data_IF_347616149047
#
_entry.id   IF_347616149047
#
_cell.length_a   1.000
_cell.length_b   1.000
_cell.length_c   1.000
_cell.angle_alpha   90.00
_cell.angle_beta   90.00
_cell.angle_gamma   90.00
#
_symmetry.space_group_name_H-M   'P 1'
#
loop_
_entity.id
_entity.type
_entity.pdbx_description
1 polymer ?
#
# COMPACT_ATOMS: atom_id res chain seq x y z
N UNK A 1 21.78 -0.65 -10.80
CA UNK A 1 20.76 0.48 -10.30
C UNK A 1 20.09 0.09 -9.33
N UNK A 2 20.34 0.34 -8.14
CA UNK A 2 19.49 0.33 -6.63
C UNK A 2 18.09 0.60 -7.21
N UNK A 3 17.23 -0.28 -6.54
CA UNK A 3 15.66 0.33 -6.48
C UNK A 3 15.44 1.19 -5.70
N UNK A 4 16.32 1.77 -4.55
CA UNK A 4 15.86 3.34 -4.24
C UNK A 4 16.40 4.18 -5.41
N UNK A 5 17.16 4.22 -6.37
CA UNK A 5 17.39 5.14 -7.48
C UNK A 5 16.40 4.78 -8.26
N UNK A 6 15.44 4.26 -8.37
CA UNK A 6 13.63 4.49 -8.79
C UNK A 6 12.63 5.39 -8.08
N UNK A 7 12.78 5.21 -6.83
CA UNK A 7 11.73 5.81 -6.18
C UNK A 7 12.98 7.67 -6.06
N UNK A 8 13.63 7.90 -6.15
CA UNK A 8 14.04 9.13 -7.04
C UNK A 8 14.12 9.86 -7.53
N UNK A 9 13.99 9.19 -9.04
CA UNK A 9 13.77 9.25 -10.04
C UNK A 9 12.20 9.32 -10.15
N UNK A 10 11.46 8.66 -9.67
CA UNK A 10 9.34 8.91 -9.90
C UNK A 10 9.23 9.63 -9.01
N UNK A 11 10.15 10.59 -7.91
CA UNK A 11 9.68 11.36 -6.99
C UNK A 11 9.65 12.74 -7.36
N UNK A 12 10.18 12.51 -8.68
CA UNK A 12 10.31 13.95 -9.46
C UNK A 12 10.08 14.36 -10.53
N UNK A 13 9.14 12.80 -11.04
CA UNK A 13 8.32 13.00 -12.32
C UNK A 13 7.38 14.04 -12.45
N UNK A 14 6.91 14.75 -13.57
CA UNK A 14 5.75 15.56 -13.42
C UNK A 14 4.42 15.44 -13.12
N UNK A 15 4.08 13.60 -13.39
CA UNK A 15 3.06 13.49 -12.94
C UNK A 15 3.02 13.21 -11.07
N UNK A 16 3.50 12.64 -10.84
CA UNK A 16 3.93 12.31 -9.20
C UNK A 16 3.77 14.05 -8.58
N UNK A 17 4.07 14.73 -9.38
CA UNK A 17 4.87 16.54 -8.37
C UNK A 17 2.77 16.54 -8.35
N UNK A 18 2.12 16.82 -9.75
CA UNK A 18 0.97 16.77 -10.08
C UNK A 18 0.33 16.20 -8.64
N UNK A 19 0.11 15.38 -8.87
CA UNK A 19 -0.53 14.09 -7.80
C UNK A 19 -0.35 14.73 -6.47
N UNK A 20 1.10 14.89 -5.71
CA UNK A 20 1.33 15.45 -4.34
C UNK A 20 0.42 16.36 -4.56
N UNK A 21 0.36 17.81 -4.79
CA UNK A 21 0.05 19.23 -5.39
C UNK A 21 -1.43 18.84 -5.06
N UNK A 22 -1.66 18.13 -5.83
CA UNK A 22 -3.54 17.82 -6.02
C UNK A 22 -4.32 17.46 -4.60
N UNK A 23 -3.12 16.39 -4.09
CA UNK A 23 -3.93 15.75 -2.45
C UNK A 23 -3.56 17.08 -1.54
N UNK A 24 -2.63 17.76 -1.70
CA UNK A 24 -2.44 18.76 -0.54
C UNK A 24 -3.17 19.95 -0.06
N UNK A 25 -3.74 20.14 -1.63
CA UNK A 25 -4.94 21.16 -1.62
C UNK A 25 -6.57 20.90 -1.06
N UNK A 26 -6.63 19.44 -0.88
CA UNK A 26 -8.17 19.17 0.03
C UNK A 26 -8.18 17.86 0.34
N UNK A 27 -8.93 17.24 1.23
CA UNK A 27 -9.04 15.81 1.63
C UNK A 27 -9.64 15.32 0.81
N UNK A 28 -11.03 16.08 0.25
CA UNK A 28 -12.57 15.38 -0.39
C UNK A 28 -12.14 15.60 -2.07
N UNK A 29 -11.06 15.00 -2.48
CA UNK A 29 -10.67 14.51 -4.07
C UNK A 29 -10.74 13.43 -4.54
N UNK A 30 -11.47 12.96 -5.54
CA UNK A 30 -10.77 11.98 -6.24
C UNK A 30 -10.11 11.72 -7.46
N UNK A 31 -9.30 11.44 -7.66
CA UNK A 31 -7.87 10.81 -8.80
C UNK A 31 -8.30 9.74 -9.78
N UNK A 32 -8.93 9.93 -11.15
CA UNK A 32 -8.25 8.74 -11.62
C UNK A 32 -7.05 8.40 -12.34
N UNK A 33 -6.16 7.48 -12.31
CA UNK A 33 -5.00 7.26 -13.00
C UNK A 33 -5.31 6.44 -14.57
N UNK A 34 -5.09 6.99 -15.08
CA UNK A 34 -4.90 5.73 -16.53
C UNK A 34 -3.44 5.89 -16.82
N UNK A 35 -3.01 4.77 -17.98
CA UNK A 35 -1.74 4.43 -18.39
C UNK A 35 -0.55 4.13 -17.54
N UNK A 36 -1.28 3.29 -16.21
CA UNK A 36 -0.32 2.93 -15.55
C UNK A 36 0.19 1.16 -16.14
N UNK A 37 0.88 0.70 -16.19
CA UNK A 37 1.43 -0.79 -16.45
C UNK A 37 2.37 -1.20 -15.85
N UNK A 38 2.03 -3.00 -15.72
CA UNK A 38 3.33 -3.09 -15.03
C UNK A 38 3.45 -2.57 -13.61
N UNK A 39 4.52 -2.85 -13.16
CA UNK A 39 5.24 -1.94 -11.48
C UNK A 39 5.29 -0.98 -11.48
N UNK A 40 4.55 -0.16 -12.61
CA UNK A 40 4.83 1.34 -12.45
C UNK A 40 3.97 2.37 -11.45
N UNK A 41 2.30 1.69 -11.43
CA UNK A 41 1.83 1.52 -9.90
C UNK A 41 2.35 1.68 -8.67
N UNK A 42 2.97 0.49 -8.32
CA UNK A 42 3.69 0.35 -7.09
C UNK A 42 5.09 1.46 -6.84
N UNK A 43 5.59 1.85 -8.14
CA UNK A 43 6.40 2.55 -8.11
C UNK A 43 6.01 4.04 -8.35
N UNK A 44 5.38 4.62 -8.34
CA UNK A 44 4.13 6.14 -8.34
C UNK A 44 3.64 5.85 -6.89
N UNK A 45 3.51 4.60 -6.33
CA UNK A 45 2.49 4.99 -5.27
C UNK A 45 3.79 5.20 -3.73
N UNK A 46 5.14 4.15 -4.29
CA UNK A 46 6.37 4.48 -3.44
C UNK A 46 7.08 5.77 -3.68
N UNK A 47 6.82 6.50 -4.57
CA UNK A 47 7.67 7.62 -5.40
C UNK A 47 6.51 8.78 -4.12
N UNK A 48 5.01 8.71 -3.88
CA UNK A 48 4.10 9.30 -3.27
C UNK A 48 4.08 9.16 -1.58
N UNK A 49 5.05 7.77 -1.40
CA UNK A 49 4.72 7.42 0.14
C UNK A 49 6.18 7.72 1.00
N UNK A 50 7.13 8.29 -0.58
CA UNK A 50 8.78 8.56 0.24
C UNK A 50 8.77 9.06 1.56
N UNK A 51 7.57 10.25 2.13
CA UNK A 51 7.90 11.15 2.76
C UNK A 51 6.54 10.97 4.00
N UNK A 52 6.21 9.36 3.65
CA UNK A 52 5.11 8.92 4.92
C UNK A 52 4.46 9.96 5.71
N UNK A 53 3.41 10.87 4.98
CA UNK A 53 2.70 11.63 6.11
C UNK A 53 1.44 11.34 6.58
N UNK A 54 1.17 10.89 5.72
CA UNK A 54 -0.80 10.30 6.19
C UNK A 54 -0.46 8.79 5.97
N UNK A 55 -1.61 7.77 6.75
CA UNK A 55 -1.86 6.32 6.32
C UNK A 55 -2.54 6.16 5.30
N UNK A 56 -1.86 5.10 4.43
CA UNK A 56 -2.99 4.98 3.33
C UNK A 56 -3.20 3.27 3.16
N UNK A 57 -4.80 3.19 2.46
CA UNK A 57 -5.41 2.44 2.34
C UNK A 57 -5.13 1.72 0.90
N UNK A 58 -4.46 0.90 0.31
CA UNK A 58 -4.53 0.64 -1.19
C UNK A 58 -5.18 -1.29 -1.38
N UNK A 59 -5.98 -0.69 -2.17
CA UNK A 59 -7.22 -1.82 -2.29
C UNK A 59 -7.23 -2.35 -3.74
N UNK A 60 -6.46 -3.80 -3.85
CA UNK A 60 -6.30 -4.87 -4.93
C UNK A 60 -7.42 -5.66 -5.15
N UNK A 61 -7.81 -5.88 -6.53
CA UNK A 61 -8.90 -6.72 -6.63
C UNK A 61 -8.72 -7.94 -6.03
N UNK A 62 -7.77 -8.93 -5.66
CA UNK A 62 -7.71 -10.40 -4.73
C UNK A 62 -6.54 -10.66 -4.34
N UNK A 63 -6.27 -11.62 -3.42
CA UNK A 63 -5.41 -11.49 -2.46
C UNK A 63 -3.98 -11.59 -3.27
N UNK A 64 -3.48 -12.30 -4.36
CA UNK A 64 -2.69 -12.62 -4.43
C UNK A 64 -2.02 -11.00 -5.54
N UNK A 65 -2.48 -10.52 -6.23
CA UNK A 65 -2.54 -9.18 -6.19
C UNK A 65 -1.76 -7.98 -5.46
N UNK A 66 -2.78 -8.31 -4.74
CA UNK A 66 -2.08 -7.61 -3.45
C UNK A 66 -1.22 -7.88 -2.65
N UNK A 67 -0.54 -9.34 -2.29
CA UNK A 67 0.18 -9.77 -2.21
C UNK A 67 1.82 -9.36 -2.24
N UNK A 68 1.91 -9.21 -4.35
CA UNK A 68 2.57 -9.21 -5.46
C UNK A 68 2.88 -7.50 -4.61
N UNK A 69 1.99 -6.99 -5.01
CA UNK A 69 2.11 -5.15 -4.56
C UNK A 69 2.63 -5.24 -3.04
N UNK A 70 2.09 -5.78 -2.09
CA UNK A 70 2.69 -5.60 -0.47
C UNK A 70 4.33 -5.53 -0.62
N UNK A 71 4.52 -6.60 -1.37
CA UNK A 71 6.32 -7.05 -1.55
C UNK A 71 6.94 -6.00 -2.19
N UNK A 72 6.60 -6.14 -3.45
CA UNK A 72 6.89 -4.79 -4.12
C UNK A 72 7.32 -3.53 -3.22
N UNK A 73 6.20 -2.56 -2.64
CA UNK A 73 6.35 -1.78 -1.49
C UNK A 73 6.97 -2.06 -0.82
N UNK A 74 7.28 -2.95 0.28
CA UNK A 74 7.86 -3.77 0.97
C UNK A 74 9.61 -3.63 0.30
N UNK A 75 10.08 -4.05 -0.56
CA UNK A 75 10.97 -3.90 -1.05
C UNK A 75 11.80 -2.61 -1.45
N UNK A 76 10.46 -2.42 -2.02
CA UNK A 76 11.12 -0.16 -2.66
C UNK A 76 11.12 0.85 -0.86
N UNK A 77 9.98 0.31 -0.05
CA UNK A 77 9.93 1.34 1.21
C UNK A 77 10.86 1.03 2.46
N UNK A 78 10.74 0.09 2.51
CA UNK A 78 10.93 -1.17 4.43
C UNK A 78 9.91 -2.03 4.51
N UNK A 79 10.38 -2.56 5.03
CA UNK A 79 9.29 -3.90 5.67
C UNK A 79 8.70 -3.27 6.41
N UNK A 80 8.95 -2.12 7.45
CA UNK A 80 8.64 -1.75 8.61
C UNK A 80 7.73 -0.44 8.28
N UNK A 81 7.39 -0.42 6.89
CA UNK A 81 6.31 0.75 6.78
C UNK A 81 5.15 0.30 5.95
N UNK A 82 4.92 -1.04 5.60
CA UNK A 82 4.00 -1.49 4.63
C UNK A 82 3.32 -2.66 5.33
N UNK A 83 2.22 -3.07 5.19
CA UNK A 83 1.55 -3.96 6.25
C UNK A 83 0.67 -4.47 5.61
N UNK A 84 0.26 -5.86 5.42
CA UNK A 84 -0.46 -6.79 4.75
C UNK A 84 -1.81 -7.37 5.70
N UNK A 85 -3.21 -6.85 5.61
CA UNK A 85 -4.21 -6.44 5.41
C UNK A 85 -5.60 -7.81 5.04
N UNK A 86 -5.00 -9.21 6.05
CA UNK A 86 -5.87 -10.58 5.09
C UNK A 86 -7.32 -10.52 5.63
N UNK A 87 -8.06 -11.28 4.60
CA UNK A 87 -9.14 -11.40 5.02
C UNK A 87 -8.99 -12.60 6.32
N UNK A 88 -10.24 -12.25 7.23
CA UNK A 88 -9.81 -13.14 8.56
C UNK A 88 -10.77 -14.75 8.30
N UNK A 89 -10.61 -15.41 7.30
CA UNK A 89 -11.31 -16.53 7.00
C UNK A 89 -10.36 -17.40 5.61
N UNK A 90 -10.47 -18.60 5.82
CA UNK A 90 -9.90 -19.57 4.72
C UNK A 90 -10.95 -19.44 3.77
N UNK A 91 -10.54 -19.03 2.46
CA UNK A 91 -11.08 -19.48 1.29
C UNK A 91 -11.70 -21.07 0.89
N UNK A 92 -11.89 -22.15 2.32
CA UNK A 92 -12.38 -23.34 1.67
C UNK A 92 -14.01 -23.14 0.82
N UNK A 93 -14.13 -24.10 0.92
CA UNK A 93 -15.52 -24.26 0.45
C UNK A 93 -16.64 -25.08 1.58
N UNK A 94 -15.77 -25.38 2.20
CA UNK A 94 -16.17 -25.85 3.51
C UNK A 94 -15.45 -25.74 4.99
N UNK A 95 -15.84 -25.30 5.82
CA UNK A 95 -15.59 -24.77 6.71
C UNK A 95 -15.12 -23.26 7.19
N UNK A 96 -15.98 -22.52 7.63
CA UNK A 96 -15.46 -21.13 8.22
C UNK A 96 -14.14 -20.90 9.21
N UNK A 97 -13.12 -21.86 9.20
CA UNK A 97 -12.18 -21.51 9.89
C UNK A 97 -11.32 -20.26 9.88
N UNK A 98 -11.12 -19.71 11.09
CA UNK A 98 -10.16 -18.84 11.29
C UNK A 98 -8.48 -19.23 11.11
N UNK A 99 -8.09 -18.37 10.59
CA UNK A 99 -6.71 -18.38 9.70
C UNK A 99 -5.88 -17.56 11.00
N UNK A 100 -4.89 -18.26 11.65
CA UNK A 100 -4.46 -18.00 13.08
C UNK A 100 -3.13 -16.88 12.29
N UNK A 101 -2.75 -17.06 11.02
CA UNK A 101 -1.82 -16.06 10.69
C UNK A 101 -2.45 -14.90 10.39
N UNK A 102 -3.73 -15.25 9.48
CA UNK A 102 -4.50 -13.63 9.33
C UNK A 102 -4.36 -13.24 10.84
N UNK A 103 -5.26 -13.87 11.36
CA UNK A 103 -5.28 -12.75 12.49
C UNK A 103 -4.45 -12.42 13.41
N UNK A 104 -2.97 -12.82 13.53
CA UNK A 104 -2.02 -11.90 13.55
C UNK A 104 -1.66 -11.12 12.95
N UNK A 105 -1.29 -10.85 11.59
CA UNK A 105 -1.80 -9.96 10.84
C UNK A 105 -2.03 -8.83 10.80
N UNK A 106 -3.90 -9.07 11.27
CA UNK A 106 -4.98 -8.32 11.07
C UNK A 106 -4.53 -7.60 12.58
N UNK A 107 -4.26 -8.00 13.90
CA UNK A 107 -3.92 -7.33 14.93
C UNK A 107 -2.83 -6.42 15.03
N UNK A 108 -1.63 -7.31 14.19
CA UNK A 108 -0.85 -6.31 13.74
C UNK A 108 -1.14 -4.79 13.20
N UNK A 109 -1.61 -5.12 11.78
CA UNK A 109 -2.02 -3.47 11.13
C UNK A 109 -2.96 -2.96 12.18
N UNK A 110 -3.95 -3.23 13.25
CA UNK A 110 -4.65 -2.72 14.21
C UNK A 110 -4.30 -1.93 15.21
N UNK A 111 -3.20 -2.87 15.51
CA UNK A 111 -2.71 -2.02 16.83
C UNK A 111 -1.08 -0.82 16.37
N UNK A 112 -0.74 -1.29 14.76
CA UNK A 112 -0.39 0.16 14.35
C UNK A 112 -0.97 1.01 14.21
N UNK A 113 -2.43 1.25 13.42
CA UNK A 113 -3.24 2.07 13.04
C UNK A 113 -3.71 2.86 14.57
N UNK A 114 -3.99 2.19 15.90
CA UNK A 114 -4.14 2.64 16.72
C UNK A 114 -2.73 2.87 17.88
N UNK A 115 -1.27 3.53 16.83
CA UNK A 115 -0.77 4.12 17.44
C UNK A 115 -0.69 5.70 17.16
N UNK A 116 -0.41 6.34 18.07
CA UNK A 116 -0.37 7.49 17.67
C UNK A 116 0.84 8.40 16.92
N UNK A 117 0.38 9.08 15.70
CA UNK A 117 1.81 9.05 14.96
C UNK A 117 2.32 8.56 13.66
N UNK A 118 1.71 6.84 13.56
CA UNK A 118 1.60 6.20 13.02
C UNK A 118 0.90 6.39 11.98
N UNK A 119 2.24 6.39 10.32
CA UNK A 119 1.52 6.38 9.13
C UNK A 119 1.60 5.68 8.48
N UNK A 120 1.20 4.03 8.29
CA UNK A 120 1.18 2.95 7.61
C UNK A 120 0.60 2.74 6.31
N UNK A 121 1.38 2.07 5.13
CA UNK A 121 0.79 1.82 4.45
C UNK A 121 0.35 0.08 4.30
N UNK A 122 -1.01 0.23 4.19
CA UNK A 122 -1.69 -0.83 4.27
C UNK A 122 -2.44 -1.52 3.17
N UNK A 123 -1.93 -3.01 2.87
CA UNK A 123 -2.22 -3.58 1.28
C UNK A 123 -3.19 -4.04 1.72
N UNK A 124 -4.79 -4.45 1.07
CA UNK A 124 -5.64 -5.60 1.42
C UNK A 124 -6.60 -5.85 -0.33
N UNK A 125 -7.66 -6.58 -0.01
CA UNK A 125 -8.31 -7.11 -1.08
C UNK A 125 -9.53 -7.71 -0.89
N UNK A 126 -10.61 -7.44 -1.37
CA UNK A 126 -11.97 -7.81 -1.21
C UNK A 126 -12.33 -9.23 -0.15
#
# INVERSE_FOLDING_TARGET
>A
MKTTDLIGLYSKHPNVLRMRDFFAQSEDKTLHLNGLTGSSATLVLAALSHDQRQSRLIILAEREEAAYFHNDLAHLLGEEHVFFFPSSYKRAIRMQQLDQDNLLLRTEVLNKLATRNAKPLIVTYP
#
